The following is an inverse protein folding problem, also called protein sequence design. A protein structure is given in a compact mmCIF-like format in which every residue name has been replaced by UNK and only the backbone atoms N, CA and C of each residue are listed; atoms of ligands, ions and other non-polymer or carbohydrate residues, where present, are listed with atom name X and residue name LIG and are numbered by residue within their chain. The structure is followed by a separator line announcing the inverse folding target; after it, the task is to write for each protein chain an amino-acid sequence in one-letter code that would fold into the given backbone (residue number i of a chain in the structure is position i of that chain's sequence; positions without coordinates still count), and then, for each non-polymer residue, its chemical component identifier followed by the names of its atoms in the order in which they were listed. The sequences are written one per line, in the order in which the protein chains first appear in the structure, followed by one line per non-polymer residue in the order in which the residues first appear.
data_IF_405889838179
#
_entry.id   IF_405889838179
#
_cell.length_a   1.000
_cell.length_b   1.000
_cell.length_c   1.000
_cell.angle_alpha   90.00
_cell.angle_beta   90.00
_cell.angle_gamma   90.00
#
_symmetry.space_group_name_H-M   'P 1'
#
loop_
_entity.id
_entity.type
_entity.pdbx_description
1 polymer ?
#
# COMPACT_ATOMS: atom_id res chain seq x y z
N UNK A 1 12.32 -28.76 -9.80
CA UNK A 1 10.86 -28.40 -10.33
C UNK A 1 10.93 -27.45 -10.99
N UNK A 2 10.48 -26.98 -12.10
CA UNK A 2 10.72 -25.79 -12.88
C UNK A 2 9.62 -24.92 -12.20
N UNK A 3 9.66 -23.30 -12.22
CA UNK A 3 8.96 -22.36 -11.58
C UNK A 3 7.86 -22.73 -12.14
N UNK A 4 7.25 -22.75 -13.27
CA UNK A 4 6.01 -22.92 -14.15
C UNK A 4 5.63 -24.27 -13.57
N UNK A 5 6.09 -25.23 -13.34
CA UNK A 5 5.36 -26.56 -12.87
C UNK A 5 5.00 -26.26 -11.68
N UNK A 6 5.89 -26.27 -11.02
CA UNK A 6 5.38 -25.56 -9.40
C UNK A 6 4.37 -24.54 -9.30
N UNK A 7 4.67 -23.99 -10.00
CA UNK A 7 3.08 -22.60 -9.67
C UNK A 7 1.79 -23.39 -10.44
N UNK A 8 2.24 -23.44 -11.44
CA UNK A 8 0.77 -24.52 -12.14
C UNK A 8 0.55 -25.95 -11.28
N UNK A 9 1.09 -26.67 -10.27
CA UNK A 9 0.61 -27.48 -9.35
C UNK A 9 -0.22 -27.21 -8.52
N UNK A 10 0.67 -25.96 -7.34
CA UNK A 10 -0.21 -25.06 -6.81
C UNK A 10 -1.80 -24.34 -6.72
N UNK A 11 -1.84 -24.28 -8.45
CA UNK A 11 -3.23 -23.72 -8.53
C UNK A 11 -4.42 -24.90 -8.38
N UNK A 12 -3.74 -26.34 -8.24
CA UNK A 12 -4.60 -27.38 -7.42
C UNK A 12 -4.88 -26.94 -6.76
N UNK A 13 -4.67 -26.46 -5.72
CA UNK A 13 -4.55 -26.54 -4.09
C UNK A 13 -5.65 -24.85 -3.98
N UNK A 14 -6.55 -25.33 -3.90
CA UNK A 14 -7.72 -24.21 -3.32
C UNK A 14 -7.27 -23.55 -2.26
N UNK A 15 -6.68 -24.28 -0.96
CA UNK A 15 -5.76 -23.49 0.04
C UNK A 15 -4.95 -22.49 -0.26
N UNK A 16 -4.26 -22.47 -1.35
CA UNK A 16 -3.31 -22.05 -2.03
C UNK A 16 -3.82 -21.06 -2.68
N UNK A 17 -4.61 -21.19 -3.72
CA UNK A 17 -5.36 -20.39 -4.07
C UNK A 17 -6.08 -19.44 -3.23
N UNK A 18 -6.66 -19.58 -2.37
CA UNK A 18 -7.84 -18.50 -1.61
C UNK A 18 -6.96 -17.53 -0.85
N UNK A 19 -5.69 -18.45 -0.02
CA UNK A 19 -4.62 -17.23 0.45
C UNK A 19 -3.77 -16.21 -0.32
N UNK A 20 -3.92 -16.39 -1.96
CA UNK A 20 -3.07 -15.52 -2.20
C UNK A 20 -3.91 -14.79 -3.31
N UNK A 21 -5.07 -14.72 -3.59
CA UNK A 21 -6.08 -14.63 -4.58
C UNK A 21 -6.43 -13.34 -3.70
N UNK A 22 -7.20 -13.94 -2.20
CA UNK A 22 -8.38 -13.15 -1.64
C UNK A 22 -7.39 -11.88 -1.01
N UNK A 23 -8.48 -11.02 -0.90
CA UNK A 23 -7.92 -9.84 -0.06
C UNK A 23 -8.97 -9.74 1.34
N UNK A 24 -9.44 -10.69 1.78
CA UNK A 24 -9.73 -10.75 3.25
C UNK A 24 -8.76 -10.81 4.43
N UNK A 25 -9.88 -10.95 5.84
CA UNK A 25 -8.65 -10.90 6.66
C UNK A 25 -7.89 -12.13 6.86
N UNK A 26 -5.99 -12.00 7.34
CA UNK A 26 -6.08 -13.70 6.91
C UNK A 26 -5.08 -14.19 6.06
N UNK A 27 -5.69 -13.74 4.88
CA UNK A 27 -4.86 -13.39 3.63
C UNK A 27 -3.56 -12.79 3.58
N UNK A 28 -2.61 -13.82 2.38
CA UNK A 28 -1.35 -13.34 1.97
C UNK A 28 -1.34 -12.07 0.58
N UNK A 29 -2.94 -12.43 -0.46
CA UNK A 29 -3.31 -11.72 -1.55
C UNK A 29 -3.46 -9.71 -1.26
N UNK A 30 -3.28 -9.60 -0.16
CA UNK A 30 -2.41 -7.70 0.18
C UNK A 30 -2.08 -7.76 1.37
N UNK A 31 -0.83 -6.91 0.87
CA UNK A 31 0.29 -6.43 1.76
C UNK A 31 -0.24 -5.40 2.76
N UNK A 32 -1.27 -4.29 2.22
CA UNK A 32 -1.62 -2.95 3.17
C UNK A 32 -2.85 -3.67 4.00
N UNK A 33 -2.92 -3.15 4.96
CA UNK A 33 -4.34 -3.56 5.33
C UNK A 33 -5.73 -2.41 5.25
N UNK A 34 -5.25 -1.43 5.27
CA UNK A 34 -5.49 0.30 4.78
C UNK A 34 -6.35 0.19 3.31
N UNK A 35 -5.72 -0.31 2.67
CA UNK A 35 -6.41 -0.63 1.10
C UNK A 35 -7.58 -1.81 0.69
N UNK A 36 -8.62 -1.48 0.65
CA UNK A 36 -9.74 -2.68 0.40
C UNK A 36 -10.51 -2.33 -0.73
N UNK A 37 -11.49 -3.13 -1.12
CA UNK A 37 -12.70 -2.62 -1.94
C UNK A 37 -12.90 -1.26 -1.80
N UNK A 38 -13.05 -0.54 -0.67
CA UNK A 38 -13.48 1.01 -0.56
C UNK A 38 -12.08 1.90 -0.68
N UNK A 39 -10.94 1.49 -0.69
CA UNK A 39 -9.45 2.23 -0.75
C UNK A 39 -8.36 1.47 -1.50
N UNK A 40 -9.02 1.58 -2.46
CA UNK A 40 -8.19 0.79 -3.28
C UNK A 40 -7.16 1.61 -4.09
N UNK A 41 -6.53 2.77 -3.47
CA UNK A 41 -5.29 3.69 -3.52
C UNK A 41 -5.57 4.26 -2.76
N UNK A 42 -4.06 4.68 -2.36
CA UNK A 42 -3.72 5.70 -1.29
C UNK A 42 -4.61 7.23 -1.25
N UNK A 43 -5.39 7.68 -2.66
CA UNK A 43 -5.60 8.75 -3.12
C UNK A 43 -7.43 8.68 -2.60
N UNK A 44 -7.34 7.10 -2.42
CA UNK A 44 -9.07 6.79 -1.98
C UNK A 44 -9.28 7.88 -0.91
N UNK A 45 -8.60 7.78 0.19
CA UNK A 45 -8.90 8.62 1.54
C UNK A 45 -9.15 10.33 1.28
N UNK A 46 -8.57 10.48 0.05
CA UNK A 46 -9.40 12.23 -0.03
C UNK A 46 -10.75 11.96 -0.19
N UNK A 47 -11.09 11.35 -1.10
CA UNK A 47 -12.78 10.84 -1.40
C UNK A 47 -13.40 10.75 -0.14
N UNK A 48 -12.91 9.50 0.34
CA UNK A 48 -13.59 9.23 1.50
C UNK A 48 -14.16 10.21 2.74
N UNK A 49 -12.75 10.84 2.87
CA UNK A 49 -12.97 11.91 3.98
C UNK A 49 -13.52 12.96 3.50
N UNK A 50 -13.66 13.24 2.31
CA UNK A 50 -14.81 14.45 1.62
C UNK A 50 -16.28 14.03 2.14
N UNK A 51 -16.37 12.85 1.42
CA UNK A 51 -18.05 11.76 1.15
C UNK A 51 -18.54 11.97 3.19
N UNK A 52 -16.74 11.78 4.17
CA UNK A 52 -17.02 11.68 5.38
C UNK A 52 -17.81 13.49 6.39
N UNK A 53 -17.32 14.40 5.25
CA UNK A 53 -17.28 15.67 5.81
C UNK A 53 -18.40 16.35 6.40
N UNK A 54 -20.14 15.67 5.39
CA UNK A 54 -21.34 16.27 5.81
C UNK A 54 -21.81 15.82 7.28
N UNK A 55 -21.19 14.72 7.82
CA UNK A 55 -20.81 14.23 9.36
C UNK A 55 -20.37 14.15 10.14
N UNK A 56 -19.57 15.42 9.91
CA UNK A 56 -18.48 15.79 10.98
C UNK A 56 -19.26 16.52 12.45
N UNK A 57 -19.29 15.90 13.74
CA UNK A 57 -19.59 16.02 14.73
C UNK A 57 -21.55 15.53 14.96
N UNK A 58 -21.61 14.84 14.23
CA UNK A 58 -23.12 13.98 13.70
C UNK A 58 -22.51 12.46 14.87
N UNK A 59 -24.13 12.40 15.22
CA UNK A 59 -23.96 10.60 15.75
C UNK A 59 -24.00 9.72 14.64
N UNK A 60 -24.12 8.62 14.86
CA UNK A 60 -23.78 7.60 13.17
C UNK A 60 -25.47 7.39 13.21
N UNK A 61 -26.09 7.39 14.23
CA UNK A 61 -27.48 7.01 14.11
C UNK A 61 -28.28 8.59 13.30
N UNK A 62 -27.49 9.54 12.81
CA UNK A 62 -27.81 10.79 12.36
C UNK A 62 -27.75 10.52 10.95
N UNK A 63 -27.00 10.07 10.29
CA UNK A 63 -26.30 9.96 9.31
C UNK A 63 -27.21 9.63 7.77
N UNK A 64 -28.25 9.10 8.29
CA UNK A 64 -29.46 8.97 7.16
C UNK A 64 -28.48 8.20 5.98
N UNK A 65 -27.93 7.08 6.47
CA UNK A 65 -27.38 6.34 4.94
C UNK A 65 -27.46 4.62 5.11
N UNK A 66 -28.52 4.29 5.14
CA UNK A 66 -28.98 3.16 4.62
C UNK A 66 -28.67 2.66 2.85
N UNK A 67 -28.50 1.11 2.56
CA UNK A 67 -28.38 0.91 1.72
C UNK A 67 -29.46 0.13 1.29
N UNK A 68 -30.47 -0.11 0.49
CA UNK A 68 -31.50 -1.08 0.33
C UNK A 68 -31.37 -2.70 0.67
N UNK A 69 -30.75 -2.84 0.97
CA UNK A 69 -29.91 -4.29 1.58
C UNK A 69 -29.48 -3.96 3.28
N UNK A 70 -30.04 -2.85 3.99
CA UNK A 70 -29.58 -3.11 5.11
C UNK A 70 -28.06 -2.82 5.98
N UNK A 71 -27.05 -2.38 4.68
CA UNK A 71 -25.72 -2.11 5.06
C UNK A 71 -25.41 -1.12 4.82
N UNK A 72 -24.92 -0.58 6.09
CA UNK A 72 -24.49 1.20 6.25
C UNK A 72 -23.88 1.01 5.51
N UNK A 73 -23.62 2.68 4.59
CA UNK A 73 -23.12 2.91 3.32
C UNK A 73 -21.70 2.86 3.86
N UNK A 74 -21.46 4.01 5.26
CA UNK A 74 -20.07 4.11 5.32
C UNK A 74 -19.23 3.51 6.65
N UNK A 75 -20.36 2.10 7.69
CA UNK A 75 -19.33 1.85 8.18
C UNK A 75 -17.81 1.61 7.52
N UNK A 76 -17.55 0.78 6.68
CA UNK A 76 -16.24 0.80 6.16
C UNK A 76 -15.02 1.46 6.16
N UNK A 77 -15.73 2.98 5.86
CA UNK A 77 -14.66 4.13 5.80
C UNK A 77 -14.42 4.59 6.83
N UNK A 78 -15.12 4.25 8.30
CA UNK A 78 -14.73 5.00 9.25
C UNK A 78 -13.98 4.03 9.55
N UNK A 79 -13.75 3.31 9.71
CA UNK A 79 -12.46 2.23 10.41
C UNK A 79 -11.60 2.78 9.64
N UNK A 80 -11.13 2.64 8.57
CA UNK A 80 -9.44 3.72 7.95
C UNK A 80 -9.44 4.76 8.32
N UNK A 81 -10.87 5.32 8.00
CA UNK A 81 -10.60 7.02 8.57
C UNK A 81 -9.90 7.19 9.83
N UNK A 82 -10.51 6.39 11.13
CA UNK A 82 -9.86 6.22 12.02
C UNK A 82 -8.61 5.76 12.67
N UNK A 83 -8.59 4.83 11.59
CA UNK A 83 -7.36 3.84 11.87
C UNK A 83 -5.89 4.79 11.11
N UNK A 84 -6.24 5.34 10.25
CA UNK A 84 -5.29 7.05 10.46
C UNK A 84 -5.44 7.73 10.34
N UNK A 85 -5.95 8.08 11.81
CA UNK A 85 -6.26 8.83 12.70
C UNK A 85 -6.69 10.44 11.50
N UNK A 86 -7.39 10.64 10.36
CA UNK A 86 -8.10 11.38 9.85
C UNK A 86 -9.84 11.76 10.92
N UNK A 87 -10.63 10.78 11.28
CA UNK A 87 -11.64 11.18 11.91
C UNK A 87 -11.15 10.79 13.55
N UNK A 88 -11.90 11.34 14.30
CA UNK A 88 -11.73 10.72 15.95
C UNK A 88 -13.15 10.13 16.57
N UNK A 89 -13.75 9.67 17.38
CA UNK A 89 -15.03 9.58 18.22
C UNK A 89 -15.09 9.80 19.36
N UNK A 90 -15.96 11.26 19.39
CA UNK A 90 -15.72 11.40 21.11
C UNK A 90 -17.41 11.24 21.25
N UNK A 91 -17.57 10.14 22.67
CA UNK A 91 -18.30 10.30 23.15
C UNK A 91 -19.16 9.05 21.77
N UNK A 92 -20.19 9.05 21.35
CA UNK A 92 -21.19 8.75 20.16
C UNK A 92 -21.19 9.38 18.83
N UNK A 93 -20.42 10.86 18.71
CA UNK A 93 -20.14 11.95 17.45
C UNK A 93 -18.89 11.56 17.40
N UNK A 94 -18.81 11.59 15.67
CA UNK A 94 -17.67 11.64 15.00
C UNK A 94 -17.17 13.16 14.57
N UNK A 95 -15.62 13.15 14.62
CA UNK A 95 -15.03 14.56 14.52
C UNK A 95 -13.94 13.99 13.00
N UNK A 96 -13.63 15.85 12.48
CA UNK A 96 -12.57 15.17 11.42
C UNK A 96 -11.38 15.92 12.58
N UNK A 97 -10.16 15.51 12.43
CA UNK A 97 -9.06 15.47 12.98
C UNK A 97 -8.26 16.83 12.53
N UNK A 98 -6.93 17.39 12.82
CA UNK A 98 -6.47 18.67 12.42
C UNK A 98 -5.68 18.12 11.28
N UNK A 99 -5.33 16.75 11.56
CA UNK A 99 -4.67 15.76 10.49
C UNK A 99 -5.58 14.88 9.24
N UNK A 100 -7.04 15.20 9.52
CA UNK A 100 -8.01 14.72 8.44
C UNK A 100 -8.27 16.34 7.83
N UNK A 101 -7.93 17.66 8.59
CA UNK A 101 -8.19 18.79 8.25
C UNK A 101 -7.50 19.14 6.73
N UNK A 102 -6.10 19.02 7.32
CA UNK A 102 -5.13 18.63 6.19
C UNK A 102 -5.19 17.89 5.18
N UNK A 103 -5.57 16.74 5.27
CA UNK A 103 -5.77 15.56 4.46
C UNK A 103 -6.49 16.35 3.28
N UNK A 104 -8.14 16.73 3.17
CA UNK A 104 -8.38 18.16 2.79
C UNK A 104 -8.12 19.12 2.02
N UNK A 105 -7.17 19.45 2.80
CA UNK A 105 -5.93 20.76 2.43
C UNK A 105 -5.12 19.82 1.19
N UNK A 106 -4.57 18.85 1.57
CA UNK A 106 -3.97 18.39 0.24
C UNK A 106 -5.05 17.95 -1.05
N UNK A 107 -5.99 18.05 -0.75
CA UNK A 107 -6.93 17.43 -1.69
C UNK A 107 -7.57 18.76 -2.47
N UNK A 108 -7.68 19.78 -1.79
CA UNK A 108 -7.99 20.81 -3.23
C UNK A 108 -7.18 21.71 -3.06
N UNK A 109 -5.82 22.01 -3.11
CA UNK A 109 -4.68 22.44 -3.45
C UNK A 109 -4.72 22.30 -4.89
N UNK A 110 -4.64 23.21 -5.78
CA UNK A 110 -4.12 23.23 -6.90
C UNK A 110 -2.98 23.38 -7.56
N UNK A 111 -2.10 23.98 -7.24
CA UNK A 111 -0.54 23.94 -7.39
C UNK A 111 0.24 22.86 -6.71
N UNK A 112 -0.63 21.58 -5.80
CA UNK A 112 0.13 20.68 -6.22
C UNK A 112 0.07 19.68 -6.56
N UNK A 113 0.56 18.67 -7.78
CA UNK A 113 0.50 17.61 -8.59
C UNK A 113 0.25 16.12 -7.76
N UNK A 114 -0.64 15.45 -8.75
CA UNK A 114 -0.89 14.02 -8.26
C UNK A 114 0.05 13.52 -7.40
N UNK A 115 0.77 13.44 -7.65
CA UNK A 115 2.25 12.44 -7.18
C UNK A 115 3.11 13.89 -5.65
N UNK A 116 2.74 14.42 -6.07
CA UNK A 116 2.63 15.29 -4.35
C UNK A 116 2.00 15.07 -3.55
N UNK A 117 0.81 15.42 -4.15
CA UNK A 117 -0.46 14.86 -3.06
C UNK A 117 -0.44 13.84 -2.43
N UNK A 118 -0.21 12.77 -3.13
CA UNK A 118 0.52 11.01 -3.12
C UNK A 118 1.04 10.88 -1.91
N UNK A 119 2.21 11.72 -2.03
CA UNK A 119 3.93 11.69 -1.18
C UNK A 119 3.37 12.61 -0.06
N UNK A 120 2.55 13.39 0.47
CA UNK A 120 2.36 13.76 1.14
C UNK A 120 0.77 13.43 2.00
N UNK A 121 0.45 12.62 1.28
CA UNK A 121 -1.00 11.77 2.11
C UNK A 121 0.37 10.28 2.50
N UNK A 122 0.76 9.95 1.81
CA UNK A 122 1.94 8.62 2.66
C UNK A 122 2.42 9.59 3.45
N UNK A 123 3.04 10.57 4.05
CA UNK A 123 3.30 11.11 5.34
C UNK A 123 2.50 11.32 6.53
N UNK A 124 1.57 11.20 6.16
CA UNK A 124 0.21 11.61 6.86
C UNK A 124 -0.46 10.25 7.26
N UNK A 125 -0.35 8.57 6.38
CA UNK A 125 -0.68 7.80 6.81
C UNK A 125 0.37 6.73 7.28
N UNK A 126 1.29 6.95 7.64
CA UNK A 126 2.50 6.42 7.66
C UNK A 126 2.14 5.54 9.10
N UNK A 127 1.75 6.23 10.37
CA UNK A 127 1.26 6.24 11.56
C UNK A 127 -0.02 5.19 11.70
N UNK A 128 -0.37 4.52 10.88
CA UNK A 128 -1.85 3.93 10.36
C UNK A 128 -1.50 2.90 11.26
N UNK A 129 -2.93 2.43 12.25
CA UNK A 129 -2.39 1.79 13.08
C UNK A 129 -4.02 1.25 13.06
N UNK A 130 -3.92 -0.17 12.90
CA UNK A 130 -6.12 -1.39 13.21
C UNK A 130 -5.50 -1.40 15.10
N UNK A 131 -6.49 -2.10 15.03
CA UNK A 131 -7.03 -2.52 16.28
C UNK A 131 -6.21 -3.71 16.85
N UNK A 132 -5.47 -4.04 15.96
CA UNK A 132 -4.94 -5.25 15.65
C UNK A 132 -3.40 -5.32 16.09
N UNK A 133 -2.83 -4.08 14.83
CA UNK A 133 -1.40 -3.83 14.75
C UNK A 133 -0.99 -2.38 14.54
N UNK A 134 -0.43 -2.28 15.48
CA UNK A 134 0.49 -1.08 15.34
C UNK A 134 1.58 -0.88 14.05
N UNK A 135 1.74 0.66 13.92
CA UNK A 135 2.22 0.60 12.85
C UNK A 135 2.15 -0.25 11.08
N UNK A 136 0.94 -0.53 10.67
CA UNK A 136 0.71 -1.49 9.75
C UNK A 136 1.38 -1.51 8.90
N UNK A 137 1.68 -0.37 8.45
CA UNK A 137 2.11 -0.20 6.61
C UNK A 137 3.61 -0.19 6.95
N UNK A 138 4.73 0.25 8.18
CA UNK A 138 6.07 0.01 8.48
C UNK A 138 6.26 -1.52 8.47
N UNK A 139 5.37 -2.01 9.74
CA UNK A 139 5.85 -3.18 9.85
C UNK A 139 5.72 -4.60 8.89
N UNK A 140 4.72 -4.09 8.00
CA UNK A 140 4.97 -4.96 6.64
C UNK A 140 5.25 -5.19 5.78
N UNK A 141 6.26 -3.62 5.57
CA UNK A 141 7.13 -3.56 4.73
C UNK A 141 8.42 -4.29 5.35
N UNK A 142 8.75 -4.14 6.86
CA UNK A 142 9.88 -4.48 7.00
C UNK A 142 9.98 -5.94 7.16
N UNK A 143 8.47 -6.84 7.72
CA UNK A 143 8.30 -7.87 7.68
C UNK A 143 8.89 -8.86 5.81
N UNK A 144 8.34 -7.61 4.99
CA UNK A 144 8.42 -8.52 3.47
C UNK A 144 10.17 -8.34 3.18
N UNK A 145 10.50 -7.34 3.52
CA UNK A 145 12.00 -6.78 3.09
C UNK A 145 13.21 -8.07 4.10
N UNK A 146 12.87 -8.20 5.65
CA UNK A 146 13.21 -9.13 6.22
C UNK A 146 13.23 -10.92 5.31
N UNK A 147 12.17 -10.67 5.32
CA UNK A 147 11.31 -12.06 4.30
C UNK A 147 12.23 -12.58 3.48
N UNK A 148 12.25 -11.50 2.04
CA UNK A 148 12.97 -11.60 0.86
C UNK A 148 14.67 -11.18 1.69
N UNK A 149 15.27 -11.05 2.38
CA UNK A 149 16.71 -11.30 2.65
C UNK A 149 16.56 -12.45 2.74
N UNK A 150 16.33 -12.94 4.30
CA UNK A 150 16.26 -14.69 4.38
C UNK A 150 16.04 -15.19 3.35
N UNK A 151 16.18 -14.96 1.87
CA UNK A 151 16.07 -15.79 0.92
C UNK A 151 17.14 -15.27 -0.09
N UNK A 152 17.79 -14.65 -0.12
CA UNK A 152 19.08 -13.99 -0.60
C UNK A 152 18.80 -13.01 -1.49
N UNK A 153 17.76 -12.05 -1.45
CA UNK A 153 17.50 -10.84 -2.15
C UNK A 153 17.79 -9.46 -1.14
N UNK A 154 18.94 -8.97 -1.63
CA UNK A 154 19.44 -8.10 -0.58
C UNK A 154 18.48 -6.68 -0.63
N UNK A 155 18.19 -5.80 0.28
CA UNK A 155 17.32 -4.56 0.21
C UNK A 155 17.58 -3.70 -0.99
N UNK A 156 18.80 -3.05 -0.90
CA UNK A 156 19.28 -2.62 -2.41
C UNK A 156 19.12 -2.47 -3.48
N UNK A 157 19.22 -3.85 -3.88
CA UNK A 157 18.71 -5.15 -5.12
C UNK A 157 17.01 -4.98 -5.50
N UNK A 158 16.37 -4.95 -4.16
CA UNK A 158 14.94 -4.83 -3.87
C UNK A 158 14.35 -3.40 -4.32
N UNK A 159 14.90 -2.50 -4.08
CA UNK A 159 15.33 -1.01 -4.12
C UNK A 159 15.05 -0.70 -5.49
N UNK A 160 15.96 -1.46 -6.14
CA UNK A 160 16.01 -1.00 -7.41
C UNK A 160 15.46 -1.57 -8.61
N UNK A 161 14.28 -2.22 -8.16
CA UNK A 161 13.25 -3.44 -8.86
C UNK A 161 11.99 -2.88 -8.51
N UNK A 162 11.73 -2.31 -7.61
CA UNK A 162 10.65 -1.33 -6.51
C UNK A 162 11.05 0.21 -7.84
N UNK A 163 12.19 0.38 -7.77
CA UNK A 163 12.05 1.47 -8.41
C UNK A 163 11.91 1.66 -9.93
N UNK A 164 12.33 0.66 -10.94
CA UNK A 164 12.14 0.33 -11.78
C UNK A 164 10.76 0.29 -12.30
N UNK A 165 10.14 -0.45 -11.39
CA UNK A 165 8.41 -0.53 -11.48
C UNK A 165 7.39 0.44 -10.91
N UNK A 166 7.77 1.67 -10.93
CA UNK A 166 6.80 2.77 -10.29
C UNK A 166 6.45 3.27 -11.41
N UNK A 167 6.33 3.20 -12.69
CA UNK A 167 5.74 3.54 -13.55
C UNK A 167 5.29 2.11 -14.50
N UNK A 168 4.69 1.23 -13.68
CA UNK A 168 3.73 -0.07 -14.68
C UNK A 168 2.23 0.94 -14.39
N UNK A 169 1.72 0.81 -15.27
CA UNK A 169 0.40 0.92 -16.08
C UNK A 169 -0.15 0.02 -16.67
N UNK A 170 0.50 -0.80 -17.06
CA UNK A 170 -0.58 -2.01 -17.88
C UNK A 170 -0.45 -3.14 -17.30
N UNK A 171 -1.18 -4.23 -17.18
CA UNK A 171 -1.46 -5.49 -16.86
C UNK A 171 -0.18 -6.70 -17.13
N UNK A 172 0.38 -6.73 -18.39
CA UNK A 172 1.38 -6.99 -19.39
C UNK A 172 2.85 -6.56 -18.75
N UNK A 173 3.16 -5.19 -18.43
CA UNK A 173 4.11 -5.12 -17.77
C UNK A 173 4.28 -5.26 -16.43
N UNK A 174 3.26 -5.33 -15.96
CA UNK A 174 3.26 -5.65 -14.02
C UNK A 174 3.50 -6.85 -14.02
N UNK A 175 2.64 -8.06 -14.65
CA UNK A 175 3.31 -9.71 -15.04
C UNK A 175 4.29 -10.08 -15.45
N UNK A 176 5.08 -9.21 -16.22
CA UNK A 176 6.75 -9.41 -16.50
C UNK A 176 7.39 -8.38 -15.46
N UNK A 177 6.70 -8.06 -14.20
CA UNK A 177 7.93 -7.39 -13.43
C UNK A 177 8.24 -8.72 -12.42
N UNK A 178 9.49 -8.54 -12.09
CA UNK A 178 9.73 -9.65 -10.84
C UNK A 178 9.35 -9.29 -9.34
N UNK A 179 9.27 -7.80 -9.07
CA UNK A 179 8.30 -7.38 -7.60
C UNK A 179 7.45 -8.03 -7.40
N UNK A 180 6.55 -7.78 -8.68
CA UNK A 180 4.93 -8.20 -8.87
C UNK A 180 4.92 -9.78 -8.01
N UNK A 181 5.82 -10.63 -8.71
CA UNK A 181 5.68 -12.07 -7.98
C UNK A 181 6.27 -12.32 -7.00
N UNK A 182 7.40 -11.60 -6.31
CA UNK A 182 7.99 -11.22 -4.29
C UNK A 182 6.87 -10.66 -4.19
N UNK A 183 6.32 -9.80 -4.07
CA UNK A 183 5.55 -9.65 -3.69
C UNK A 183 4.23 -10.02 -3.38
N UNK A 184 3.40 -10.92 -4.49
CA UNK A 184 2.36 -11.40 -4.20
C UNK A 184 2.60 -12.85 -3.54
N UNK A 185 3.50 -13.51 -4.06
CA UNK A 185 3.90 -14.86 -3.21
C UNK A 185 4.39 -14.56 -1.90
N UNK A 186 4.79 -13.51 -1.29
CA UNK A 186 5.63 -13.32 -0.09
C UNK A 186 4.32 -14.02 1.05
N UNK A 187 5.51 -14.83 1.50
CA UNK A 187 5.27 -15.94 2.52
C UNK A 187 5.18 -17.49 1.87
N UNK A 188 4.94 -17.51 0.87
CA UNK A 188 5.51 -19.07 -0.13
C UNK A 188 6.75 -18.96 0.11
N UNK A 189 7.75 -19.70 0.91
CA UNK A 189 8.90 -20.07 0.93
C UNK A 189 9.60 -20.75 -0.26
N UNK A 190 8.85 -21.91 -0.51
CA UNK A 190 9.13 -22.28 -1.72
C UNK A 190 9.10 -21.79 -3.20
N UNK A 191 8.00 -20.72 -2.97
CA UNK A 191 7.70 -20.22 -4.39
C UNK A 191 8.79 -19.17 -4.65
N UNK A 192 9.38 -18.41 -3.70
CA UNK A 192 10.10 -17.12 -3.75
C UNK A 192 11.99 -18.12 -3.92
N UNK A 193 12.38 -18.72 -2.99
CA UNK A 193 13.81 -19.46 -3.40
C UNK A 193 13.49 -20.66 -5.06
N UNK A 194 12.26 -20.87 -5.50
CA UNK A 194 12.58 -21.41 -6.66
C UNK A 194 12.30 -20.24 -7.93
N UNK A 195 11.82 -19.16 -7.62
CA UNK A 195 11.74 -18.06 -8.39
C UNK A 195 13.14 -17.17 -8.50
N UNK A 196 13.85 -17.50 -7.26
CA UNK A 196 14.42 -16.06 -7.10
C UNK A 196 16.05 -17.21 -8.02
N UNK A 197 15.88 -18.58 -7.74
CA UNK A 197 17.02 -19.49 -8.44
C UNK A 197 16.49 -20.25 -9.72
N UNK A 198 15.53 -19.04 -10.58
CA UNK A 198 15.47 -19.58 -11.97
C UNK A 198 16.11 -18.69 -12.43
N UNK A 199 16.18 -19.30 -13.97
CA UNK A 199 16.38 -18.82 -15.11
C UNK A 199 15.72 -17.79 -16.07
N UNK A 200 15.83 -16.54 -16.34
CA UNK A 200 15.02 -15.61 -17.18
C UNK A 200 14.31 -16.10 -18.20
N UNK A 201 14.40 -17.62 -18.54
CA UNK A 201 13.82 -17.72 -19.38
C UNK A 201 12.78 -18.61 -18.83
N UNK A 202 12.86 -19.38 -17.60
CA UNK A 202 12.01 -19.77 -16.66
C UNK A 202 10.58 -18.78 -16.04
N UNK A 203 11.49 -17.81 -15.96
CA UNK A 203 10.41 -16.85 -15.48
C UNK A 203 9.77 -15.94 -16.50
N UNK A 204 10.52 -15.84 -17.85
CA UNK A 204 9.48 -15.60 -19.12
C UNK A 204 8.34 -17.10 -19.86
N UNK A 205 8.68 -17.76 -19.40
CA UNK A 205 7.59 -19.23 -19.47
C UNK A 205 6.74 -19.14 -18.87
N UNK A 206 6.61 -18.62 -17.39
CA UNK A 206 5.47 -18.40 -16.27
C UNK A 206 5.00 -17.15 -16.76
N UNK A 207 5.78 -16.02 -17.12
CA UNK A 207 4.59 -14.44 -17.72
C UNK A 207 3.88 -14.84 -18.79
N UNK A 208 4.21 -15.31 -19.81
CA UNK A 208 3.47 -15.74 -20.50
C UNK A 208 2.78 -16.41 -20.68
N UNK A 209 2.85 -17.86 -19.91
CA UNK A 209 1.97 -18.79 -19.52
C UNK A 209 0.54 -17.56 -18.73
N UNK A 210 0.64 -17.19 -17.57
CA UNK A 210 -0.53 -15.81 -17.19
C UNK A 210 -0.85 -15.08 -17.87
N UNK A 211 -0.25 -14.70 -18.92
CA UNK A 211 -0.39 -13.76 -19.82
C UNK A 211 -1.48 -14.12 -20.56
N UNK A 212 -1.30 -15.26 -21.25
CA UNK A 212 -2.43 -16.03 -22.37
C UNK A 212 -3.61 -15.96 -21.16
N UNK A 213 -3.31 -16.86 -20.18
CA UNK A 213 -4.82 -17.40 -19.82
C UNK A 213 -5.64 -15.79 -18.92
N UNK A 214 -5.06 -15.21 -18.72
CA UNK A 214 -5.12 -13.02 -18.54
C UNK A 214 -6.03 -13.18 -19.14
N UNK A 215 -5.84 -13.69 -20.80
CA UNK A 215 -7.08 -13.38 -21.50
C UNK A 215 -8.60 -13.61 -21.62
N UNK A 216 -8.73 -15.21 -21.02
CA UNK A 216 -9.66 -15.36 -20.59
C UNK A 216 -10.15 -14.65 -19.60
N UNK A 217 -11.26 -14.13 -19.61
CA UNK A 217 -12.52 -13.81 -18.14
C UNK A 217 -12.51 -14.49 -17.26
N UNK A 218 -12.99 -15.72 -17.78
CA UNK A 218 -13.67 -17.12 -17.33
C UNK A 218 -12.34 -18.17 -16.70
N UNK A 219 -11.14 -17.51 -16.47
CA UNK A 219 -10.04 -18.43 -16.00
C UNK A 219 -9.54 -18.34 -14.79
N UNK A 220 -9.67 -19.51 -14.04
CA UNK A 220 -9.71 -20.07 -12.77
C UNK A 220 -8.21 -19.87 -12.33
N UNK A 221 -6.88 -19.47 -13.46
CA UNK A 221 -5.98 -19.19 -12.49
C UNK A 221 -6.19 -18.22 -11.47
N UNK A 222 -4.86 -18.29 -10.52
CA UNK A 222 -5.05 -17.19 -9.08
C UNK A 222 -4.77 -15.82 -10.03
N UNK A 223 -3.54 -15.63 -10.67
CA UNK A 223 -3.45 -14.50 -11.25
C UNK A 223 -4.08 -13.76 -11.86
N UNK A 224 -4.49 -14.61 -12.79
CA UNK A 224 -5.92 -14.24 -14.09
C UNK A 224 -6.74 -13.41 -13.47
N UNK A 225 -7.05 -14.44 -12.58
CA UNK A 225 -8.72 -14.10 -11.71
C UNK A 225 -8.45 -13.17 -10.86
N UNK A 226 -7.23 -13.15 -10.10
CA UNK A 226 -7.14 -11.66 -9.46
C UNK A 226 -7.03 -10.16 -9.87
N UNK A 227 -6.85 -10.40 -10.98
CA UNK A 227 -6.96 -9.10 -12.14
C UNK A 227 -7.62 -9.15 -13.31
N UNK A 228 -8.42 -9.69 -13.49
CA UNK A 228 -9.64 -9.69 -14.13
C UNK A 228 -10.57 -8.46 -13.69
N UNK A 229 -11.23 -7.91 -14.72
CA UNK A 229 -12.07 -6.56 -14.74
C UNK A 229 -13.03 -6.85 -13.76
N UNK A 230 -13.02 -5.98 -12.47
CA UNK A 230 -14.19 -6.83 -11.67
C UNK A 230 -13.18 -7.10 -9.86
N UNK A 231 -12.11 -7.58 -10.24
CA UNK A 231 -10.98 -8.86 -9.71
C UNK A 231 -10.97 -7.60 -8.39
N UNK A 232 -10.44 -8.56 -7.08
CA UNK A 232 -10.05 -7.92 -6.10
C UNK A 232 -8.85 -6.88 -6.19
N UNK A 233 -7.60 -6.68 -7.44
CA UNK A 233 -6.91 -6.10 -7.53
C UNK A 233 -6.81 -5.27 -9.09
N UNK A 234 -5.64 -4.56 -8.88
CA UNK A 234 -5.97 -3.48 -10.41
C UNK A 234 -4.57 -3.42 -10.34
N UNK A 235 -3.89 -3.13 -11.61
CA UNK A 235 -2.85 -2.62 -12.07
C UNK A 235 -2.16 -1.37 -11.30
N UNK A 236 -3.38 -0.39 -10.79
CA UNK A 236 -2.96 0.83 -9.90
C UNK A 236 -3.08 0.73 -8.68
N UNK A 237 -3.90 -0.13 -8.34
CA UNK A 237 -3.73 -1.12 -6.56
C UNK A 237 -2.53 -1.45 -6.86
N UNK A 238 -1.69 -2.38 -7.40
CA UNK A 238 -0.90 -2.74 -7.00
C UNK A 238 0.65 -1.86 -7.58
N UNK A 239 0.62 -0.79 -7.95
CA UNK A 239 1.33 0.27 -8.20
C UNK A 239 1.24 0.83 -7.20
N UNK A 240 0.14 1.06 -6.46
CA UNK A 240 0.33 1.91 -5.19
C UNK A 240 0.98 1.18 -4.01
N UNK A 241 1.11 -0.74 -3.65
CA UNK A 241 1.97 -1.02 -3.11
C UNK A 241 3.29 -1.13 -3.22
N UNK A 242 3.31 -1.07 -4.56
CA UNK A 242 5.15 -0.50 -5.12
C UNK A 242 5.71 0.63 -4.41
N UNK A 243 4.88 1.41 -5.16
CA UNK A 243 5.14 2.78 -4.34
C UNK A 243 5.33 3.33 -3.56
N UNK A 244 4.28 2.81 -2.50
CA UNK A 244 4.59 2.55 -0.62
C UNK A 244 5.39 2.10 -0.26
N UNK A 245 5.80 0.59 -0.59
CA UNK A 245 7.07 -0.53 -0.33
C UNK A 245 8.16 0.88 -0.29
N UNK A 246 8.45 0.65 -1.78
CA UNK A 246 9.53 1.96 -2.33
C UNK A 246 9.74 3.16 -0.86
N UNK A 247 8.71 3.73 -1.01
CA UNK A 247 8.66 5.11 -0.02
C UNK A 247 9.56 4.51 1.34
N UNK A 248 8.70 3.66 1.71
CA UNK A 248 8.93 3.18 3.20
C UNK A 248 10.12 2.62 3.21
N UNK A 249 11.07 1.99 2.16
CA UNK A 249 11.96 1.30 2.38
C UNK A 249 12.88 2.33 2.41
N UNK A 250 12.89 3.58 1.68
CA UNK A 250 13.57 4.89 1.85
C UNK A 250 13.45 5.42 3.12
N UNK A 251 12.47 5.64 3.48
CA UNK A 251 12.55 6.52 5.04
C UNK A 251 13.02 5.49 5.94
N UNK A 252 13.52 4.06 6.41
CA UNK A 252 13.90 3.34 6.79
C UNK A 252 15.88 4.13 6.83
N UNK A 253 15.95 3.47 5.46
CA UNK A 253 17.16 3.64 5.00
C UNK A 253 17.77 4.84 5.35
N UNK A 254 16.86 6.03 5.46
CA UNK A 254 17.52 7.42 5.74
C UNK A 254 18.02 7.48 7.07
N UNK A 255 16.93 6.97 7.92
CA UNK A 255 17.24 7.02 9.64
C UNK A 255 17.55 8.64 10.10
N UNK A 256 16.58 9.83 9.15
CA UNK A 256 16.07 11.36 9.73
C UNK A 256 15.69 10.99 10.75
N UNK A 257 15.60 12.29 11.30
CA UNK A 257 14.81 12.66 12.25
C UNK A 257 13.72 13.91 11.85
N UNK A 258 13.25 13.76 10.66
CA UNK A 258 12.55 14.78 9.92
C UNK A 258 12.12 14.39 8.57
N UNK A 259 11.40 14.95 7.60
CA UNK A 259 11.12 14.50 6.22
C UNK A 259 11.69 15.16 5.35
N UNK A 260 12.92 16.05 5.37
CA UNK A 260 13.57 16.69 4.78
C UNK A 260 13.95 16.47 3.86
N UNK A 261 15.16 15.60 3.83
CA UNK A 261 16.19 14.50 3.07
C UNK A 261 14.99 13.35 2.41
N UNK A 262 13.86 13.08 3.04
CA UNK A 262 13.04 12.02 2.53
C UNK A 262 12.32 12.54 1.42
N UNK A 263 11.99 13.92 1.53
CA UNK A 263 11.21 14.65 0.18
C UNK A 263 12.07 14.87 -0.58
N UNK A 264 13.05 15.49 -0.11
CA UNK A 264 14.36 15.20 -1.63
C UNK A 264 15.07 14.44 -2.57
N UNK A 265 14.93 13.49 -1.69
CA UNK A 265 14.71 11.63 -2.29
C UNK A 265 13.78 11.30 -3.32
N UNK A 266 12.86 11.04 -2.75
CA UNK A 266 11.70 10.48 -3.07
C UNK A 266 11.38 11.63 -4.40
N UNK A 267 11.50 12.62 -4.43
CA UNK A 267 10.90 13.62 -5.63
C UNK A 267 11.44 13.20 -6.16
N UNK A 268 13.26 13.06 -6.13
CA UNK A 268 14.14 12.79 -7.23
C UNK A 268 13.86 11.36 -7.89
N UNK A 269 12.95 10.46 -7.46
CA UNK A 269 12.68 9.38 -7.99
C UNK A 269 11.45 9.34 -8.93
N UNK A 270 10.13 10.65 -9.15
CA UNK A 270 9.24 10.94 -10.01
C UNK A 270 9.78 12.07 -10.65
N UNK A 271 9.34 11.89 -11.63
CA UNK A 271 9.74 12.87 -12.88
C UNK A 271 8.87 14.28 -12.75
N UNK A 272 7.65 14.07 -12.04
CA UNK A 272 6.60 15.21 -11.75
C UNK A 272 6.57 15.51 -10.67
N UNK A 273 7.43 15.54 -9.77
CA UNK A 273 7.47 15.83 -8.24
C UNK A 273 8.76 16.90 -8.16
N UNK A 274 7.97 18.29 -7.49
CA UNK A 274 9.04 19.47 -6.75
C UNK A 274 8.99 19.55 -5.37
N UNK A 275 10.05 18.85 -4.86
CA UNK A 275 10.37 19.23 -3.19
C UNK A 275 9.96 20.31 -2.74
N UNK A 276 10.67 21.27 -3.14
CA UNK A 276 10.37 22.73 -2.20
C UNK A 276 8.70 23.11 -2.61
N UNK A 277 7.70 22.57 -3.52
CA UNK A 277 6.60 22.76 -3.74
C UNK A 277 5.74 22.04 -2.38
N UNK A 278 6.31 20.44 -1.92
CA UNK A 278 5.85 19.86 -0.77
C UNK A 278 6.05 20.61 0.43
N UNK A 279 7.51 21.11 0.59
CA UNK A 279 8.32 21.56 1.47
C UNK A 279 7.27 22.99 2.04
N UNK A 280 7.59 23.77 1.19
CA UNK A 280 6.74 25.01 1.27
C UNK A 280 5.27 24.50 1.51
N UNK A 281 4.39 23.70 1.25
CA UNK A 281 2.88 23.53 1.35
C UNK A 281 3.45 23.04 2.44
N UNK A 282 3.82 22.40 3.39
CA UNK A 282 3.66 21.92 4.41
C UNK A 282 4.47 22.73 5.30
N UNK A 283 5.11 23.61 4.71
CA UNK A 283 5.95 24.74 6.27
C UNK A 283 4.18 25.47 7.19
N UNK A 284 3.45 25.74 6.79
CA UNK A 284 2.23 26.16 7.58
C UNK A 284 1.82 25.16 8.66
N UNK A 285 1.70 23.66 8.42
CA UNK A 285 1.68 22.77 9.03
C UNK A 285 2.28 21.80 9.86
N UNK A 286 3.88 22.26 9.84
CA UNK A 286 5.12 21.53 9.99
C UNK A 286 4.57 20.49 10.87
N UNK A 287 4.17 20.78 12.25
CA UNK A 287 3.59 20.35 13.67
C UNK A 287 2.72 19.21 13.59
N UNK A 288 1.98 19.31 12.10
CA UNK A 288 0.87 17.95 11.73
C UNK A 288 2.12 16.58 11.15
N UNK A 289 2.57 16.76 10.37
CA UNK A 289 3.86 15.90 10.06
C UNK A 289 4.71 15.94 10.60
N UNK A 290 5.11 16.49 11.50
CA UNK A 290 6.31 16.22 12.77
C UNK A 290 5.72 14.82 13.61
N UNK A 291 4.77 15.07 13.98
CA UNK A 291 3.40 14.34 14.93
C UNK A 291 3.89 12.71 14.22
N UNK A 292 3.12 13.25 12.64
CA UNK A 292 3.20 11.83 12.14
C UNK A 292 4.40 11.22 12.35
N UNK A 293 5.34 11.87 11.69
CA UNK A 293 6.91 11.25 12.07
C UNK A 293 7.30 10.63 13.16
N UNK A 294 7.14 11.25 14.01
CA UNK A 294 7.34 10.91 15.81
C UNK A 294 6.72 9.47 16.43
N UNK A 295 5.19 9.72 15.68
CA UNK A 295 4.67 8.34 15.99
C UNK A 295 4.51 7.20 15.26
N UNK A 296 5.44 7.29 14.24
CA UNK A 296 6.03 6.22 13.21
C UNK A 296 7.29 5.73 13.15
N UNK A 297 7.99 6.88 12.35
CA UNK A 297 9.84 6.44 12.28
C UNK A 297 10.72 7.16 13.09
N UNK A 298 10.01 8.08 14.07
CA UNK A 298 10.65 8.52 14.96
C UNK A 298 10.55 7.59 16.56
N UNK A 299 9.60 6.75 16.15
CA UNK A 299 9.55 5.23 17.32
C UNK A 299 10.57 4.29 17.07
N UNK A 300 10.83 3.80 15.49
CA UNK A 300 11.29 3.01 15.19
C UNK A 300 12.78 3.22 14.89
N UNK A 301 13.37 4.27 14.93
CA UNK A 301 14.15 5.27 14.97
C UNK A 301 15.14 4.75 16.22
N UNK A 302 14.47 5.40 17.30
CA UNK A 302 14.50 4.81 18.68
C UNK A 302 14.63 3.17 19.42
N UNK A 303 13.52 2.61 18.65
CA UNK A 303 14.10 1.76 18.82
C UNK A 303 15.34 0.66 18.03
N UNK A 304 15.89 0.99 17.13
CA UNK A 304 16.98 0.76 15.89
C UNK A 304 18.25 1.21 16.60
N UNK A 305 17.97 2.48 17.71
CA UNK A 305 19.30 3.09 18.06
C UNK A 305 19.62 2.40 19.79
N UNK A 306 18.48 1.74 20.23
CA UNK A 306 18.47 1.01 21.23
C UNK A 306 19.12 -0.09 21.27
N UNK A 307 18.74 -0.91 20.16
CA UNK A 307 19.15 -2.67 19.97
C UNK A 307 20.62 -2.62 19.23
N UNK A 308 21.13 -1.26 18.76
CA UNK A 308 22.60 -1.51 18.36
C UNK A 308 22.50 -1.96 16.66
N UNK A 309 21.50 -1.83 15.98
CA UNK A 309 21.51 -2.36 14.46
C UNK A 309 21.75 -1.35 13.41
#
# INVERSE_FOLDING_TARGET
MKLIEYYKNKQTSQTWVDKFQSTGKNSCGKLFSCLNVNFRTLTSFFKQLEAFKPKDGLRRDDWNSYQDNGQEKDKHRIVNLKNAGFIRMDGDRYYITDKGHEVLRISNDKDLKDKEKWIILLMLIVDYNTEERKQDLIKSVLELDSYLKQHGLETVKFLEMLKKSLYIDKKDKLFQSDVFWLITFAKDEQFDKIYLGSTEDEKQNLFDYVLLVSQNKNSTDLIAHKFVSGGAYSVSTFNNDINMIFSILILISLRDVNWDNYIDIICKCYSTCNAERIKKFMSSKGLIYQMSYDQSFGQINKLIAKEGI
#
